data_IF_182606762224
#
_entry.id   IF_182606762224
#
_cell.length_a   1.000
_cell.length_b   1.000
_cell.length_c   1.000
_cell.angle_alpha   90.00
_cell.angle_beta   90.00
_cell.angle_gamma   90.00
#
_symmetry.space_group_name_H-M   'P 1'
#
loop_
_entity.id
_entity.type
_entity.pdbx_description
1 polymer ?
#
# COMPACT_ATOMS: atom_id res chain seq x y z
N UNK A 1 -45.26 45.71 21.23
CA UNK A 1 -45.70 44.59 22.28
C UNK A 1 -46.12 43.14 21.76
N UNK A 2 -45.44 42.56 21.91
CA UNK A 2 -44.65 41.53 22.99
C UNK A 2 -43.77 40.26 22.24
N UNK A 3 -42.73 40.07 22.49
CA UNK A 3 -42.05 39.15 23.83
C UNK A 3 -42.29 38.27 23.74
N UNK A 4 -41.21 37.22 23.29
CA UNK A 4 -39.97 36.40 23.65
C UNK A 4 -40.94 35.28 24.32
N UNK A 5 -40.11 34.04 23.44
CA UNK A 5 -39.81 32.56 24.51
C UNK A 5 -38.97 32.12 23.48
N UNK A 6 -37.18 31.47 23.08
CA UNK A 6 -36.85 30.49 23.88
C UNK A 6 -37.35 29.25 22.96
N UNK A 7 -36.76 28.65 22.47
CA UNK A 7 -35.54 27.92 22.43
C UNK A 7 -34.52 27.40 21.53
N UNK A 8 -32.99 28.40 21.85
CA UNK A 8 -31.75 27.60 21.50
C UNK A 8 -31.85 25.84 20.86
N UNK A 9 -32.04 25.56 19.70
CA UNK A 9 -31.20 24.31 19.41
C UNK A 9 -30.25 24.69 18.00
N UNK A 10 -28.84 24.94 18.89
CA UNK A 10 -27.46 25.23 18.55
C UNK A 10 -26.86 23.67 18.10
N UNK A 11 -27.77 23.03 17.72
CA UNK A 11 -26.80 21.88 16.42
C UNK A 11 -26.00 22.13 16.38
N UNK A 12 -24.73 22.04 17.33
CA UNK A 12 -23.02 22.45 16.66
C UNK A 12 -22.84 20.70 16.41
N UNK A 13 -23.34 20.53 14.96
CA UNK A 13 -22.20 19.27 14.13
C UNK A 13 -21.15 20.03 14.21
N UNK A 14 -20.10 19.98 14.70
CA UNK A 14 -18.64 19.87 14.39
C UNK A 14 -18.16 18.95 14.44
N UNK A 15 -18.51 18.36 13.03
CA UNK A 15 -17.49 17.43 12.40
C UNK A 15 -16.18 17.56 12.15
N UNK A 16 -15.73 17.15 13.26
CA UNK A 16 -13.83 16.89 13.00
C UNK A 16 -13.55 15.62 12.18
N UNK A 17 -14.07 16.57 11.08
CA UNK A 17 -13.10 15.87 10.03
C UNK A 17 -11.91 16.59 10.12
N UNK A 18 -10.92 15.49 10.56
CA UNK A 18 -9.59 15.54 10.68
C UNK A 18 -8.85 15.23 9.28
N UNK A 19 -9.08 16.17 8.33
CA UNK A 19 -8.36 16.48 7.35
C UNK A 19 -6.79 16.47 7.62
N UNK A 20 -6.21 15.54 7.26
CA UNK A 20 -4.34 15.64 7.36
C UNK A 20 -4.16 16.50 6.58
N UNK A 21 -3.73 17.77 6.46
CA UNK A 21 -3.69 18.57 5.59
C UNK A 21 -1.98 18.94 5.30
N UNK A 22 -1.39 17.63 5.68
CA UNK A 22 0.09 17.57 4.87
C UNK A 22 0.53 16.37 4.09
N UNK A 23 -0.99 15.74 3.63
CA UNK A 23 -0.45 14.58 2.80
C UNK A 23 0.65 13.32 2.98
N UNK A 24 1.25 13.47 4.66
CA UNK A 24 1.87 12.61 5.26
C UNK A 24 0.99 11.20 5.59
N UNK A 25 0.99 10.11 4.46
CA UNK A 25 -0.10 9.20 5.20
C UNK A 25 0.35 8.33 6.39
N UNK A 26 -0.07 8.46 7.33
CA UNK A 26 0.56 8.05 8.88
C UNK A 26 0.13 6.32 8.42
N UNK A 27 1.44 5.53 8.23
CA UNK A 27 1.70 3.93 7.87
C UNK A 27 0.71 3.63 9.09
N UNK A 28 -0.98 3.25 8.65
CA UNK A 28 -1.72 2.59 9.81
C UNK A 28 -1.81 1.59 9.50
N UNK A 29 -1.49 0.71 8.15
CA UNK A 29 -1.60 -0.68 7.85
C UNK A 29 -0.51 -1.13 6.60
N UNK A 30 -0.24 -2.38 6.08
CA UNK A 30 0.17 -2.58 4.81
C UNK A 30 -0.15 -1.94 3.90
N UNK A 31 0.03 -1.39 2.99
CA UNK A 31 -0.42 -1.15 1.11
C UNK A 31 -1.28 -2.26 0.80
N UNK A 32 -1.80 -2.48 -0.32
CA UNK A 32 -1.95 -3.71 -1.28
C UNK A 32 -2.60 -3.04 -3.10
N UNK A 33 -2.80 -3.71 -3.87
CA UNK A 33 -3.02 -3.91 -5.07
C UNK A 33 -4.16 -2.89 -5.02
N UNK A 34 -5.23 -2.51 -4.07
CA UNK A 34 -6.49 -1.41 -4.19
C UNK A 34 -6.01 0.00 -3.73
N UNK A 35 -4.63 -0.52 -3.56
CA UNK A 35 -4.06 1.34 -2.89
C UNK A 35 -3.15 1.21 -4.55
N UNK A 36 -2.71 0.62 -5.61
CA UNK A 36 -2.02 1.38 -6.29
C UNK A 36 -2.35 2.23 -6.75
N UNK A 37 -3.60 3.14 -7.06
CA UNK A 37 -4.21 4.00 -7.83
C UNK A 37 -3.89 5.81 -7.02
N UNK A 38 -3.25 5.22 -5.79
CA UNK A 38 -3.02 6.19 -4.67
C UNK A 38 -1.11 6.61 -4.79
N UNK A 39 -0.97 7.85 -4.37
CA UNK A 39 0.37 8.14 -4.63
C UNK A 39 0.95 7.80 -2.97
N UNK A 40 2.07 6.98 -2.43
CA UNK A 40 2.28 6.49 -1.35
C UNK A 40 2.98 7.81 -0.64
N UNK A 41 2.76 8.41 0.70
CA UNK A 41 3.62 9.90 0.86
C UNK A 41 4.76 9.18 2.34
N UNK A 42 6.02 9.35 2.25
CA UNK A 42 6.77 8.84 3.32
C UNK A 42 7.60 10.07 3.78
N UNK A 43 8.21 9.40 5.08
CA UNK A 43 9.34 10.18 5.40
C UNK A 43 10.46 9.39 4.79
N UNK A 44 11.89 10.64 5.04
CA UNK A 44 12.93 9.38 4.80
C UNK A 44 12.95 8.47 6.36
N UNK A 45 13.90 7.46 6.21
CA UNK A 45 13.92 6.54 7.02
C UNK A 45 12.43 5.51 7.61
N UNK A 46 11.43 5.98 7.12
CA UNK A 46 10.34 4.72 7.17
C UNK A 46 10.48 3.46 6.50
N UNK A 47 10.05 2.45 7.13
CA UNK A 47 9.84 1.30 6.72
C UNK A 47 8.30 0.86 6.16
N UNK A 48 7.43 0.25 5.57
CA UNK A 48 6.47 -0.03 4.90
C UNK A 48 6.21 -1.11 4.00
N UNK A 49 5.34 -1.64 4.24
CA UNK A 49 4.89 -2.78 3.71
C UNK A 49 4.00 -2.99 2.01
N UNK A 50 4.49 -3.37 1.48
CA UNK A 50 3.49 -4.20 0.36
C UNK A 50 2.93 -5.24 0.04
N UNK A 51 1.71 -5.97 0.19
CA UNK A 51 1.11 -6.90 0.52
C UNK A 51 -0.03 -7.31 -1.03
N UNK A 52 0.46 -8.30 -1.40
CA UNK A 52 -0.18 -8.67 -2.64
C UNK A 52 -0.49 -10.62 -2.66
N UNK A 53 -1.67 -10.61 -2.86
CA UNK A 53 -2.37 -11.80 -2.96
C UNK A 53 -1.43 -12.96 -4.16
N UNK A 54 -0.91 -14.04 -3.49
CA UNK A 54 0.04 -14.69 -4.11
C UNK A 54 -0.79 -16.33 -3.95
N UNK A 55 -0.13 -17.26 -5.17
CA UNK A 55 0.05 -18.81 -4.35
C UNK A 55 0.90 -19.92 -5.45
N UNK A 56 2.04 -19.22 -4.54
CA UNK A 56 2.73 -20.66 -4.81
C UNK A 56 2.79 -21.53 -5.20
N UNK A 57 2.10 -22.16 -5.24
CA UNK A 57 1.13 -23.94 -5.35
C UNK A 57 1.19 -24.16 -7.24
N UNK A 58 0.61 -23.08 -7.61
CA UNK A 58 0.63 -23.26 -8.81
C UNK A 58 1.59 -22.27 -9.94
N UNK A 59 3.39 -22.11 -9.39
CA UNK A 59 4.52 -21.91 -9.94
C UNK A 59 4.58 -20.11 -10.03
N UNK A 60 3.59 -19.17 -10.07
CA UNK A 60 3.90 -18.07 -9.86
C UNK A 60 4.25 -17.41 -9.16
N UNK A 61 5.08 -16.38 -9.27
CA UNK A 61 5.50 -15.59 -7.77
C UNK A 61 5.47 -14.02 -8.09
N UNK A 62 5.23 -13.02 -7.69
CA UNK A 62 6.15 -11.70 -7.59
C UNK A 62 7.02 -11.79 -7.99
N UNK A 63 7.45 -10.39 -9.04
CA UNK A 63 8.86 -9.90 -9.22
C UNK A 63 8.78 -8.43 -8.52
N UNK A 64 9.79 -7.79 -8.23
CA UNK A 64 9.74 -6.50 -7.66
C UNK A 64 10.84 -5.74 -8.89
N UNK A 65 10.24 -4.55 -9.28
CA UNK A 65 11.74 -3.67 -9.84
C UNK A 65 11.15 -2.18 -9.49
N UNK A 66 12.27 -1.70 -9.19
CA UNK A 66 12.33 -0.31 -8.35
C UNK A 66 12.62 0.56 -9.41
N UNK A 67 11.87 1.70 -9.57
CA UNK A 67 13.00 2.69 -10.66
C UNK A 67 13.98 3.43 -10.10
N UNK A 68 14.30 3.73 -9.05
CA UNK A 68 14.89 4.29 -8.18
C UNK A 68 15.39 3.63 -6.58
N UNK A 69 16.17 2.58 -6.73
CA UNK A 69 16.71 2.03 -5.79
C UNK A 69 17.32 2.97 -4.38
N UNK A 70 17.60 4.31 -5.19
CA UNK A 70 18.93 4.58 -4.03
C UNK A 70 17.46 5.82 -3.23
N UNK A 71 15.87 5.94 -3.98
CA UNK A 71 14.39 6.31 -3.01
C UNK A 71 14.34 5.36 -2.33
N UNK A 72 13.66 3.91 -2.48
CA UNK A 72 13.05 3.19 -2.00
C UNK A 72 14.38 1.96 -2.13
N UNK A 73 14.69 1.32 -1.37
CA UNK A 73 15.15 0.02 -0.98
C UNK A 73 14.15 -1.43 -0.20
N UNK A 74 14.29 -2.37 -1.14
CA UNK A 74 13.78 -3.42 -0.52
C UNK A 74 14.52 -4.36 0.18
N UNK A 75 14.10 -4.44 1.50
CA UNK A 75 14.64 -5.24 2.75
C UNK A 75 14.56 -6.53 2.95
N UNK A 76 13.44 -7.16 2.48
CA UNK A 76 13.03 -8.12 2.19
C UNK A 76 11.67 -8.36 1.61
N UNK A 77 11.67 -10.01 1.68
CA UNK A 77 10.00 -10.85 1.39
C UNK A 77 9.82 -12.03 1.29
N UNK A 78 8.76 -12.19 1.74
CA UNK A 78 8.33 -13.69 1.98
C UNK A 78 6.79 -13.83 2.12
N UNK A 79 6.13 -15.00 1.87
CA UNK A 79 5.41 -15.19 1.29
C UNK A 79 4.73 -16.04 2.68
N UNK A 80 3.15 -15.10 2.87
CA UNK A 80 3.05 -15.89 3.70
C UNK A 80 1.24 -16.73 3.65
N UNK A 81 0.84 -17.80 4.21
CA UNK A 81 0.44 -18.68 3.78
C UNK A 81 -1.15 -18.45 4.48
N UNK A 82 -2.22 -18.80 3.66
CA UNK A 82 -3.78 -18.44 4.47
C UNK A 82 -4.28 -19.28 5.55
N UNK A 83 -4.33 -18.66 6.27
CA UNK A 83 -4.89 -19.35 7.74
C UNK A 83 -5.47 -20.21 8.33
N UNK A 84 -6.69 -20.69 7.32
CA UNK A 84 -7.18 -22.18 6.40
C UNK A 84 -6.71 -23.23 7.20
N UNK A 85 -5.20 -23.35 6.55
CA UNK A 85 -4.75 -24.41 6.67
C UNK A 85 -4.85 -25.53 5.23
N UNK A 86 -5.87 -25.00 4.55
CA UNK A 86 -6.36 -25.66 3.59
C UNK A 86 -4.84 -25.48 2.05
N UNK A 87 -4.94 -27.24 1.95
CA UNK A 87 -4.03 -26.96 0.68
C UNK A 87 -4.25 -26.43 -0.87
N UNK A 88 -3.91 -25.46 -1.22
CA UNK A 88 -4.49 -24.95 -2.15
C UNK A 88 -4.75 -23.86 -2.15
N UNK A 89 -5.25 -23.30 -1.25
CA UNK A 89 -5.50 -21.87 -1.04
C UNK A 89 -4.16 -21.01 -1.29
N UNK A 90 -4.20 -20.06 -2.14
CA UNK A 90 -3.19 -19.00 -1.83
C UNK A 90 -3.07 -18.34 -0.47
N UNK A 91 -1.95 -17.14 -0.32
CA UNK A 91 -1.85 -16.23 0.79
C UNK A 91 -1.79 -15.42 0.26
N UNK A 92 -0.45 -14.80 0.36
CA UNK A 92 0.09 -13.41 0.46
C UNK A 92 1.80 -13.13 0.19
N UNK A 93 2.19 -12.30 -0.50
CA UNK A 93 4.03 -12.05 -0.57
C UNK A 93 3.50 -10.83 0.24
N UNK A 94 4.20 -10.92 1.03
CA UNK A 94 4.58 -9.28 1.37
C UNK A 94 5.74 -9.10 1.66
N UNK A 95 6.19 -7.51 1.08
CA UNK A 95 7.43 -7.03 0.76
C UNK A 95 7.59 -5.75 1.91
N UNK A 96 9.09 -5.89 2.68
CA UNK A 96 9.31 -5.10 3.73
C UNK A 96 10.39 -3.86 2.70
N UNK A 97 9.78 -2.74 2.63
CA UNK A 97 10.33 -1.93 1.71
C UNK A 97 10.82 -0.59 2.96
N UNK A 98 11.92 0.22 2.32
CA UNK A 98 12.37 1.33 3.52
C UNK A 98 12.83 2.52 2.73
N UNK A 99 11.75 3.33 2.73
CA UNK A 99 12.28 4.96 2.47
C UNK A 99 13.59 5.57 2.94
N UNK A 100 14.82 5.71 1.60
CA UNK A 100 16.43 5.85 1.93
C UNK A 100 16.46 7.30 1.73
N UNK A 101 15.94 8.16 0.77
CA UNK A 101 16.38 9.20 0.14
C UNK A 101 14.83 10.00 0.22
N UNK A 102 14.93 11.16 -0.05
CA UNK A 102 14.22 12.24 -0.37
C UNK A 102 13.78 12.29 -2.12
N UNK A 103 12.59 11.93 -2.60
CA UNK A 103 12.34 12.20 -4.06
C UNK A 103 11.26 10.94 -4.37
N UNK A 104 10.69 11.39 -5.59
CA UNK A 104 9.97 9.99 -6.02
C UNK A 104 9.77 8.70 -6.99
N UNK A 105 9.47 7.70 -6.88
CA UNK A 105 9.80 6.81 -7.71
C UNK A 105 8.58 5.84 -7.85
N UNK A 106 8.83 5.01 -8.38
CA UNK A 106 7.94 3.94 -9.22
C UNK A 106 8.25 2.63 -8.91
N UNK A 107 7.48 1.77 -8.33
CA UNK A 107 7.51 0.25 -7.84
C UNK A 107 6.46 -0.31 -8.65
N UNK A 108 7.05 -1.31 -9.33
CA UNK A 108 6.29 -1.96 -10.27
C UNK A 108 6.77 -3.82 -9.75
N UNK A 109 5.35 -4.03 -9.83
CA UNK A 109 5.12 -5.78 -9.50
C UNK A 109 4.87 -6.42 -10.39
N UNK A 110 5.33 -7.62 -10.85
CA UNK A 110 4.68 -8.36 -12.08
C UNK A 110 4.69 -9.74 -11.71
N UNK A 111 3.46 -10.50 -11.97
CA UNK A 111 3.16 -12.02 -11.14
C UNK A 111 3.41 -12.62 -12.38
N UNK A 112 4.28 -13.67 -12.25
CA UNK A 112 4.59 -14.44 -13.30
C UNK A 112 5.12 -16.00 -12.59
N UNK A 113 5.53 -16.84 -13.88
CA UNK A 113 6.27 -18.04 -13.66
C UNK A 113 7.19 -17.77 -14.30
N UNK A 114 8.53 -17.81 -13.12
CA UNK A 114 10.18 -16.86 -13.23
C UNK A 114 10.55 -18.06 -14.83
N UNK A 115 10.02 -19.56 -14.81
CA UNK A 115 10.75 -20.15 -15.91
C UNK A 115 9.65 -20.23 -17.42
N UNK A 116 8.85 -19.31 -16.95
CA UNK A 116 8.23 -19.02 -18.45
C UNK A 116 8.85 -17.87 -19.59
N UNK A 117 9.73 -18.31 -20.36
CA UNK A 117 10.50 -17.40 -20.85
C UNK A 117 8.71 -17.02 -21.98
N UNK A 118 9.18 -15.57 -23.17
CA UNK A 118 8.10 -14.34 -23.06
C UNK A 118 6.77 -14.45 -23.13
N UNK A 119 6.80 -14.73 -21.34
CA UNK A 119 5.44 -15.25 -21.20
C UNK A 119 5.14 -13.62 -21.05
N UNK A 120 4.08 -13.14 -21.08
CA UNK A 120 3.72 -11.47 -20.13
C UNK A 120 3.02 -12.15 -18.79
N UNK A 121 3.29 -11.31 -17.69
CA UNK A 121 2.89 -11.15 -16.26
C UNK A 121 1.43 -11.37 -16.80
N UNK A 122 0.86 -11.89 -15.56
CA UNK A 122 -0.75 -12.34 -15.52
C UNK A 122 -1.67 -10.87 -15.05
N UNK A 123 -0.60 -10.83 -13.97
CA UNK A 123 -0.70 -9.33 -13.22
C UNK A 123 0.48 -8.76 -13.27
N UNK A 124 0.08 -6.80 -13.28
CA UNK A 124 1.08 -5.94 -12.99
C UNK A 124 0.26 -5.06 -11.82
N UNK A 125 1.25 -4.52 -10.79
CA UNK A 125 0.73 -3.82 -9.75
C UNK A 125 1.52 -2.61 -10.23
N UNK A 126 1.42 -1.44 -9.92
CA UNK A 126 2.46 -0.68 -9.83
C UNK A 126 2.09 0.46 -8.94
N UNK A 127 3.22 1.16 -8.15
CA UNK A 127 2.58 2.00 -7.03
C UNK A 127 3.55 3.86 -7.03
N UNK A 128 3.09 4.53 -6.84
CA UNK A 128 3.76 5.76 -7.48
C UNK A 128 4.46 5.73 -5.30
N UNK A 129 5.46 5.80 -5.24
CA UNK A 129 5.95 6.71 -3.88
C UNK A 129 6.58 7.95 -3.86
N UNK A 130 6.38 8.64 -3.05
CA UNK A 130 6.89 9.74 -2.72
C UNK A 130 7.55 9.92 -1.10
N UNK A 131 8.28 10.53 -1.35
CA UNK A 131 9.96 10.65 0.27
C UNK A 131 9.79 11.92 0.15
N UNK A 132 9.11 12.08 1.30
CA UNK A 132 9.02 14.03 1.55
C UNK A 132 10.68 13.78 3.13
#
# INVERSE_FOLDING_TARGET
MKLLFLILCLFILTSCSTFSKDGTEVITRPFSDVDSERKIVLSVGRTFEIVLPSNPTTGYSWTLVIDNPKIISNESHAYNPDTSGRVGVGGNTIWTLKARKQGETSLTFSYQRPWEENTQPTKVVSFTVSVN
#
